data_IF_415373296674
#
_entry.id   IF_415373296674
#
_cell.length_a   1.000
_cell.length_b   1.000
_cell.length_c   1.000
_cell.angle_alpha   90.00
_cell.angle_beta   90.00
_cell.angle_gamma   90.00
#
_symmetry.space_group_name_H-M   'P 1'
#
loop_
_entity.id
_entity.type
_entity.pdbx_description
1 polymer ?
#
# COMPACT_ATOMS: atom_id res chain seq x y z
N UNK A 1 6.81 -3.80 2.39
CA UNK A 1 5.69 -4.28 2.57
C UNK A 1 4.09 -3.79 1.97
N UNK A 2 3.24 -4.12 2.04
CA UNK A 2 1.69 -3.71 0.57
C UNK A 2 0.85 -3.10 1.47
N UNK A 3 0.31 -2.89 0.66
CA UNK A 3 -1.51 -2.45 1.62
C UNK A 3 -2.27 -3.07 0.82
N UNK A 4 -3.21 -3.46 1.48
CA UNK A 4 -4.33 -4.63 0.69
C UNK A 4 -5.83 -3.20 0.37
N UNK A 5 -6.18 -4.03 -0.70
CA UNK A 5 -6.93 -3.17 -1.32
C UNK A 5 -8.58 -3.68 -1.37
N UNK A 6 -8.01 -5.35 -1.52
CA UNK A 6 -9.31 -6.39 -0.92
C UNK A 6 -8.97 -7.12 0.13
N UNK A 7 -10.22 -8.07 0.50
CA UNK A 7 -10.08 -8.63 1.52
C UNK A 7 -9.10 -9.58 1.09
N UNK A 8 -7.78 -10.42 1.56
CA UNK A 8 -6.82 -11.56 1.44
C UNK A 8 -6.43 -12.25 2.65
N UNK A 9 -7.60 -12.67 2.95
CA UNK A 9 -7.59 -13.52 4.10
C UNK A 9 -6.49 -15.21 4.36
N UNK A 10 -6.42 -15.30 2.64
CA UNK A 10 -5.20 -16.38 2.80
C UNK A 10 -3.75 -16.44 2.81
N UNK A 11 -3.49 -14.82 3.30
CA UNK A 11 -2.19 -14.35 3.79
C UNK A 11 -2.34 -14.01 5.09
N UNK A 12 -3.33 -14.14 6.24
CA UNK A 12 -3.42 -14.35 7.67
C UNK A 12 -2.46 -14.72 8.31
N UNK A 13 -1.97 -15.58 8.15
CA UNK A 13 -0.84 -16.93 8.67
C UNK A 13 0.95 -16.22 7.88
N UNK A 14 0.37 -16.05 7.66
CA UNK A 14 1.76 -16.00 5.90
C UNK A 14 2.56 -14.30 6.03
N UNK A 15 1.87 -13.44 6.80
CA UNK A 15 2.35 -12.01 6.67
C UNK A 15 1.59 -11.53 7.93
N UNK A 16 2.71 -10.79 8.81
CA UNK A 16 2.49 -9.89 9.75
C UNK A 16 1.86 -8.67 9.56
N UNK A 17 0.73 -8.36 9.70
CA UNK A 17 -0.17 -7.06 10.01
C UNK A 17 0.49 -6.32 11.08
N UNK A 18 0.59 -4.97 10.71
CA UNK A 18 1.36 -4.21 11.48
C UNK A 18 0.86 -2.64 11.71
N UNK A 19 -0.09 -2.72 10.71
CA UNK A 19 -0.94 -1.26 10.88
C UNK A 19 -2.06 -1.37 9.33
N UNK A 20 -2.60 -0.14 9.77
CA UNK A 20 -3.61 -0.01 8.86
C UNK A 20 -3.94 1.12 8.20
N UNK A 21 -4.55 1.94 7.17
CA UNK A 21 -4.72 3.01 6.68
C UNK A 21 -6.19 3.16 7.21
N UNK A 22 -5.65 4.28 7.82
CA UNK A 22 -6.71 5.34 8.45
C UNK A 22 -7.29 6.51 7.72
N UNK A 23 -6.11 7.19 6.96
CA UNK A 23 -7.19 8.35 5.86
C UNK A 23 -5.97 7.98 4.70
N UNK A 24 -6.49 8.32 3.30
CA UNK A 24 -5.59 8.66 2.10
C UNK A 24 -6.11 7.57 1.27
N UNK A 25 -7.31 6.59 1.79
CA UNK A 25 -7.61 5.28 0.68
C UNK A 25 -7.85 5.75 -0.63
N UNK A 26 -8.19 7.15 -0.84
CA UNK A 26 -8.48 7.57 -2.53
C UNK A 26 -7.10 7.36 -3.28
N UNK A 27 -6.37 8.26 -2.05
CA UNK A 27 -5.03 7.61 -3.13
C UNK A 27 -4.08 6.51 -3.42
N UNK A 28 -4.69 6.09 -2.38
CA UNK A 28 -4.28 4.04 -2.41
C UNK A 28 -4.95 3.40 -3.46
N UNK A 29 -6.40 3.73 -3.95
CA UNK A 29 -6.55 3.30 -4.81
C UNK A 29 -6.66 4.48 -6.43
N UNK A 30 -6.29 5.48 -6.23
CA UNK A 30 -5.38 6.26 -7.11
C UNK A 30 -4.36 5.38 -7.88
N UNK A 31 -3.66 5.02 -6.95
CA UNK A 31 -2.39 4.60 -6.93
C UNK A 31 -2.85 2.48 -7.61
N UNK A 32 -3.42 2.23 -6.92
CA UNK A 32 -3.99 0.36 -7.64
C UNK A 32 -4.16 0.71 -9.32
N UNK A 33 -4.62 2.01 -9.58
CA UNK A 33 -5.47 1.97 -10.87
C UNK A 33 -4.43 2.85 -11.80
N UNK A 34 -3.43 2.81 -11.37
CA UNK A 34 -2.43 3.44 -12.48
C UNK A 34 -1.43 2.38 -13.70
N UNK A 35 -1.18 3.15 -14.48
CA UNK A 35 -0.75 2.13 -15.87
C UNK A 35 0.34 1.04 -14.96
N UNK A 36 0.22 -0.50 -15.48
CA UNK A 36 1.51 -1.46 -15.38
C UNK A 36 2.06 -1.45 -16.57
N UNK A 37 3.50 -2.45 -16.18
CA UNK A 37 4.35 -2.71 -17.75
C UNK A 37 4.37 -4.49 -17.31
N UNK A 38 5.26 -4.57 -17.38
CA UNK A 38 5.63 -6.27 -17.27
C UNK A 38 6.48 -6.61 -15.62
N UNK A 39 5.76 -7.54 -15.59
CA UNK A 39 5.38 -8.14 -14.09
C UNK A 39 4.84 -7.13 -13.01
N UNK A 40 3.68 -6.46 -13.20
CA UNK A 40 3.11 -5.66 -12.49
C UNK A 40 3.57 -4.13 -11.96
N UNK A 41 4.93 -3.82 -12.43
CA UNK A 41 5.71 -2.72 -12.26
C UNK A 41 4.72 -1.68 -12.82
N UNK A 42 4.27 -0.70 -12.09
CA UNK A 42 3.61 0.98 -12.84
C UNK A 42 4.62 1.33 -14.02
N UNK A 43 4.59 1.97 -15.11
CA UNK A 43 4.96 2.74 -16.38
C UNK A 43 5.79 3.92 -15.75
N UNK A 44 5.18 4.53 -14.55
CA UNK A 44 5.62 5.45 -14.09
C UNK A 44 6.06 5.09 -12.65
N UNK A 45 7.02 6.07 -11.65
CA UNK A 45 7.40 5.45 -11.08
C UNK A 45 6.89 5.97 -9.96
N UNK A 46 6.66 5.05 -8.73
CA UNK A 46 5.56 5.07 -7.50
C UNK A 46 6.78 5.75 -6.17
N UNK A 47 7.21 6.51 -5.74
CA UNK A 47 8.64 6.92 -4.90
C UNK A 47 7.85 7.57 -3.82
N UNK A 48 8.70 6.85 -2.71
CA UNK A 48 8.13 7.34 -1.14
C UNK A 48 9.26 8.26 -0.53
N UNK A 49 8.77 9.33 -1.04
CA UNK A 49 9.84 10.75 -0.63
C UNK A 49 10.03 10.95 1.06
N UNK A 50 9.28 11.10 1.83
CA UNK A 50 9.23 11.28 3.29
C UNK A 50 8.38 9.88 3.73
N UNK A 51 8.74 9.73 5.02
CA UNK A 51 7.80 8.92 6.31
C UNK A 51 7.79 9.55 7.15
N UNK A 52 7.04 9.72 8.52
CA UNK A 52 6.74 10.91 9.28
C UNK A 52 6.09 9.75 9.91
N UNK A 53 7.04 9.73 11.24
CA UNK A 53 6.10 8.64 12.81
C UNK A 53 5.30 10.09 13.60
N UNK A 54 4.41 9.85 13.84
CA UNK A 54 4.06 10.62 15.05
C UNK A 54 4.53 9.57 16.32
N UNK A 55 5.09 10.06 17.15
CA UNK A 55 4.71 9.32 18.12
C UNK A 55 3.70 10.66 19.40
N UNK A 56 2.39 10.10 19.41
CA UNK A 56 1.97 10.46 20.54
C UNK A 56 2.46 9.77 21.96
N UNK A 57 2.44 10.77 22.58
CA UNK A 57 3.04 10.17 23.99
C UNK A 57 1.77 10.22 25.26
#
# INVERSE_FOLDING_TARGET
FFINTANNNFLDTKHTVFGKVTAGMDVVAAIENTKTGANDRPVEDMVIEKIEVNVAR
#
